data_IF_587065816145
#
_entry.id   IF_587065816145
#
_cell.length_a   1.000
_cell.length_b   1.000
_cell.length_c   1.000
_cell.angle_alpha   90.00
_cell.angle_beta   90.00
_cell.angle_gamma   90.00
#
_symmetry.space_group_name_H-M   'P 1'
#
loop_
_entity.id
_entity.type
_entity.pdbx_description
1 polymer ?
#
# COMPACT_ATOMS: atom_id res chain seq x y z
N UNK A 1 68.25 29.94 24.14
CA UNK A 1 67.17 27.92 24.19
C UNK A 1 66.07 28.51 23.43
N UNK A 2 65.57 28.86 21.84
CA UNK A 2 64.64 28.66 21.61
C UNK A 2 63.80 27.22 21.39
N UNK A 3 62.44 27.10 22.02
CA UNK A 3 61.81 26.30 22.58
C UNK A 3 60.31 26.15 20.93
N UNK A 4 60.76 25.28 20.70
CA UNK A 4 59.73 25.07 19.28
C UNK A 4 58.20 24.35 19.68
N UNK A 5 57.39 24.79 19.67
CA UNK A 5 56.11 24.20 20.30
C UNK A 5 55.25 23.56 18.57
N UNK A 6 55.55 22.24 18.82
CA UNK A 6 54.76 21.79 17.23
C UNK A 6 53.50 21.64 17.76
N UNK A 7 51.89 22.51 17.71
CA UNK A 7 50.83 21.61 17.61
C UNK A 7 50.42 21.39 16.07
N UNK A 8 50.25 19.87 17.16
CA UNK A 8 49.32 18.52 15.80
C UNK A 8 48.10 18.91 15.85
N UNK A 9 47.44 19.16 14.78
CA UNK A 9 45.91 19.67 14.80
C UNK A 9 45.71 18.22 14.24
N UNK A 10 44.73 17.64 15.07
CA UNK A 10 43.71 16.25 14.56
C UNK A 10 42.51 16.73 14.04
N UNK A 11 42.40 16.62 12.40
CA UNK A 11 41.61 16.73 11.48
C UNK A 11 40.71 15.68 11.99
N UNK A 12 40.07 15.38 12.81
CA UNK A 12 38.49 14.51 13.02
C UNK A 12 37.52 14.98 12.16
N UNK A 13 38.02 13.93 10.96
CA UNK A 13 36.84 14.02 9.83
C UNK A 13 35.73 13.29 10.43
N UNK A 14 34.71 13.86 10.34
CA UNK A 14 33.18 13.44 10.88
C UNK A 14 33.02 13.05 9.34
N UNK A 15 32.54 11.40 9.20
CA UNK A 15 32.22 11.17 8.30
C UNK A 15 30.66 10.99 8.87
N UNK A 16 30.08 11.92 8.14
CA UNK A 16 28.35 11.82 7.99
C UNK A 16 27.84 10.53 6.94
N UNK A 17 27.72 9.15 8.20
CA UNK A 17 26.66 8.30 7.49
C UNK A 17 25.39 8.46 6.67
N UNK A 18 25.43 8.78 6.02
CA UNK A 18 24.19 8.98 4.85
C UNK A 18 23.35 7.50 5.19
N UNK A 19 21.89 7.78 5.81
CA UNK A 19 20.68 7.17 5.69
C UNK A 19 20.77 6.46 4.39
N UNK A 20 20.97 4.95 4.11
CA UNK A 20 20.58 4.49 3.38
C UNK A 20 19.36 3.87 3.10
N UNK A 21 18.99 4.03 1.41
CA UNK A 21 17.54 3.89 2.07
C UNK A 21 17.46 2.18 1.14
N UNK A 22 16.39 1.02 1.75
CA UNK A 22 16.41 0.17 0.38
C UNK A 22 14.68 0.23 0.10
N UNK A 23 14.44 -0.35 -0.79
CA UNK A 23 12.81 -0.71 -1.19
C UNK A 23 12.87 -1.94 -1.66
N UNK A 24 11.53 -2.29 -1.32
CA UNK A 24 11.43 -3.38 -2.16
C UNK A 24 9.98 -3.26 -2.64
N UNK A 25 9.45 -3.96 -3.24
CA UNK A 25 8.23 -3.79 -4.27
C UNK A 25 7.59 -4.91 -5.02
N UNK A 26 6.42 -5.29 -5.10
CA UNK A 26 5.85 -6.07 -6.07
C UNK A 26 4.92 -5.46 -6.41
N UNK A 27 4.27 -5.83 -7.73
CA UNK A 27 2.65 -5.48 -8.16
C UNK A 27 2.33 -6.74 -8.98
N UNK A 28 0.79 -6.46 -9.01
CA UNK A 28 -0.39 -7.57 -9.19
C UNK A 28 -0.80 -7.00 -10.80
N UNK A 29 -0.97 -7.86 -11.39
CA UNK A 29 -2.53 -7.93 -12.49
C UNK A 29 -3.60 -7.54 -11.94
N UNK A 30 -4.53 -6.83 -12.98
CA UNK A 30 -5.75 -6.61 -12.23
C UNK A 30 -6.19 -7.87 -12.50
N UNK A 31 -7.31 -8.78 -12.34
CA UNK A 31 -8.06 -9.82 -12.24
C UNK A 31 -9.34 -9.54 -12.19
N UNK A 32 -10.28 -10.08 -12.40
CA UNK A 32 -11.75 -10.31 -12.66
C UNK A 32 -12.10 -11.05 -11.15
N UNK A 33 -12.45 -10.58 -10.48
CA UNK A 33 -13.40 -11.12 -9.33
C UNK A 33 -12.54 -11.98 -8.47
N UNK A 34 -13.03 -12.38 -7.13
CA UNK A 34 -12.72 -13.13 -5.83
C UNK A 34 -11.25 -13.18 -5.98
N UNK A 35 -10.15 -12.26 -5.78
CA UNK A 35 -9.08 -11.62 -6.14
C UNK A 35 -8.48 -12.70 -5.00
N UNK A 36 -6.95 -13.48 -5.18
CA UNK A 36 -6.55 -13.80 -3.57
C UNK A 36 -5.16 -13.20 -4.87
N UNK A 37 -4.19 -12.40 -4.72
CA UNK A 37 -2.53 -12.26 -5.05
C UNK A 37 -1.66 -12.29 -4.34
N UNK A 38 -0.72 -12.75 -4.35
CA UNK A 38 0.87 -12.81 -3.71
C UNK A 38 1.78 -12.46 -3.83
N UNK A 39 2.80 -11.86 -3.31
CA UNK A 39 3.77 -10.98 -3.87
C UNK A 39 4.90 -11.14 -2.40
N UNK A 40 6.03 -11.29 -2.89
CA UNK A 40 7.33 -11.05 -2.11
C UNK A 40 7.87 -9.80 -1.99
N UNK A 41 8.09 -9.77 -0.40
CA UNK A 41 8.94 -8.75 -0.24
C UNK A 41 9.84 -8.77 1.07
N UNK A 42 11.55 -8.76 0.08
CA UNK A 42 13.00 -8.83 0.89
C UNK A 42 12.86 -8.32 1.90
N UNK A 43 13.64 -8.88 3.07
CA UNK A 43 14.15 -8.43 4.27
C UNK A 43 15.27 -7.40 4.35
N UNK A 44 15.34 -6.63 5.16
CA UNK A 44 16.60 -5.67 5.07
C UNK A 44 17.90 -6.60 5.79
N UNK A 45 18.58 -6.45 4.89
CA UNK A 45 19.86 -7.35 4.80
C UNK A 45 20.78 -6.46 6.65
N UNK A 46 20.69 -7.35 7.33
CA UNK A 46 21.04 -6.74 8.52
C UNK A 46 23.22 -6.61 8.66
N UNK A 47 23.61 -7.29 7.42
CA UNK A 47 25.11 -6.99 6.81
C UNK A 47 25.25 -5.36 6.55
N UNK A 48 24.43 -5.13 5.87
CA UNK A 48 24.34 -3.18 5.57
C UNK A 48 24.16 -2.40 6.38
N UNK A 49 24.03 -2.62 7.77
CA UNK A 49 24.18 -1.99 9.28
C UNK A 49 22.71 -2.10 9.51
N UNK A 50 22.09 -1.00 10.71
CA UNK A 50 20.97 -0.76 11.49
C UNK A 50 19.84 -0.39 10.84
N UNK A 51 18.54 -1.15 10.76
CA UNK A 51 17.34 -0.51 10.17
C UNK A 51 16.82 0.14 11.43
N UNK A 52 16.60 1.77 11.11
CA UNK A 52 16.21 2.70 12.25
C UNK A 52 14.69 2.79 11.90
N UNK A 53 13.99 2.70 11.02
CA UNK A 53 12.54 2.57 10.48
C UNK A 53 12.45 1.80 8.87
N UNK A 54 11.38 1.90 8.82
CA UNK A 54 10.35 0.85 7.61
C UNK A 54 8.84 1.14 7.67
N UNK A 55 8.56 1.85 6.35
CA UNK A 55 7.19 1.53 6.25
C UNK A 55 6.99 1.11 5.08
N UNK A 56 5.74 0.73 5.45
CA UNK A 56 4.84 -0.32 4.11
C UNK A 56 3.69 0.39 2.98
N UNK A 57 3.75 0.57 1.97
CA UNK A 57 2.57 1.56 1.17
C UNK A 57 2.13 0.23 0.56
N UNK A 58 0.54 0.28 0.45
CA UNK A 58 -0.18 -0.65 0.02
C UNK A 58 -0.98 0.32 -1.12
N UNK A 59 -1.37 0.14 -2.16
CA UNK A 59 -1.92 0.55 -3.54
C UNK A 59 -3.13 -0.21 -4.23
N UNK A 60 -4.38 0.29 -3.59
CA UNK A 60 -5.31 -0.58 -4.67
C UNK A 60 -6.23 0.14 -5.61
N UNK A 61 -6.57 -1.00 -6.98
CA UNK A 61 -7.24 0.35 -7.88
C UNK A 61 -8.74 -1.35 -7.98
N UNK A 62 -9.79 -0.74 -8.36
CA UNK A 62 -10.70 -1.62 -8.93
C UNK A 62 -11.18 -0.67 -10.05
N UNK A 63 -11.74 -1.63 -10.87
CA UNK A 63 -12.30 -1.04 -12.03
C UNK A 63 -14.15 -1.98 -12.02
N UNK A 64 -14.64 -0.85 -11.84
CA UNK A 64 -16.05 -1.75 -11.36
C UNK A 64 -17.33 -1.51 -12.71
N UNK A 65 -17.94 -2.81 -12.96
CA UNK A 65 -18.85 -2.59 -13.51
C UNK A 65 -20.48 -3.00 -13.07
N UNK A 66 -21.78 -2.02 -13.11
CA UNK A 66 -23.07 -2.88 -12.90
C UNK A 66 -24.26 -2.29 -13.59
N UNK A 67 -24.77 -3.11 -13.45
CA UNK A 67 -26.19 -2.97 -13.83
C UNK A 67 -27.53 -2.59 -13.61
N UNK A 68 -27.73 -1.73 -13.25
CA UNK A 68 -29.48 -1.63 -12.63
C UNK A 68 -30.90 -2.14 -13.38
N UNK A 69 -31.92 -2.46 -12.93
CA UNK A 69 -32.76 -3.03 -13.38
C UNK A 69 -34.48 -2.73 -13.04
N UNK A 70 -35.43 -1.72 -13.20
CA UNK A 70 -36.31 -1.22 -13.04
C UNK A 70 -37.67 -2.06 -13.24
N UNK A 71 -38.00 -3.09 -11.83
CA UNK A 71 -39.02 -3.91 -12.06
C UNK A 71 -40.37 -3.42 -11.33
N UNK A 72 -40.37 -2.01 -10.83
CA UNK A 72 -41.59 -1.45 -10.53
C UNK A 72 -42.47 -0.81 -11.94
N UNK A 73 -43.73 -0.48 -11.63
CA UNK A 73 -44.86 -0.21 -12.35
C UNK A 73 -44.95 0.92 -13.05
N UNK A 74 -44.10 1.70 -12.16
CA UNK A 74 -43.74 3.19 -12.69
C UNK A 74 -42.07 3.52 -12.79
N UNK A 75 -41.48 4.78 -13.58
CA UNK A 75 -40.70 5.26 -13.81
C UNK A 75 -39.96 5.30 -12.11
N UNK A 76 -38.57 5.05 -12.41
CA UNK A 76 -37.93 5.35 -10.87
C UNK A 76 -36.88 6.21 -10.87
N UNK A 77 -36.33 6.98 -9.96
CA UNK A 77 -35.16 7.39 -9.73
C UNK A 77 -34.29 6.76 -8.80
N UNK A 78 -33.03 6.40 -9.01
CA UNK A 78 -32.82 5.44 -7.96
C UNK A 78 -30.64 6.09 -8.25
N UNK A 79 -30.04 5.83 -6.98
CA UNK A 79 -28.34 5.48 -7.42
C UNK A 79 -28.30 4.34 -7.24
N UNK A 80 -27.12 3.65 -8.01
CA UNK A 80 -26.57 2.59 -8.05
C UNK A 80 -25.19 2.66 -7.42
N UNK A 81 -24.63 2.16 -6.65
CA UNK A 81 -23.21 1.92 -5.92
C UNK A 81 -22.66 0.75 -5.42
N UNK A 82 -21.50 0.33 -6.32
CA UNK A 82 -20.54 -0.86 -6.32
C UNK A 82 -19.39 -0.41 -5.42
N UNK A 83 -19.15 -1.20 -4.76
CA UNK A 83 -17.86 -1.33 -3.57
C UNK A 83 -16.95 -2.48 -3.39
N UNK A 84 -15.69 -2.33 -3.26
CA UNK A 84 -14.73 -3.66 -3.34
C UNK A 84 -13.75 -3.26 -1.90
N UNK A 85 -13.94 -4.03 -1.22
CA UNK A 85 -12.64 -4.09 0.28
C UNK A 85 -11.59 -4.69 -0.36
N UNK A 86 -10.14 -4.15 0.16
CA UNK A 86 -8.70 -4.86 -0.02
C UNK A 86 -8.88 -5.25 0.84
N UNK A 87 -8.28 -6.08 1.19
CA UNK A 87 -7.60 -6.52 2.70
C UNK A 87 -6.37 -7.43 2.25
N UNK A 88 -5.38 -7.56 3.03
CA UNK A 88 -4.19 -7.76 2.91
C UNK A 88 -4.00 -8.66 4.25
N UNK A 89 -2.80 -9.84 4.25
CA UNK A 89 -1.98 -10.29 5.33
C UNK A 89 -0.56 -10.48 4.90
N UNK A 90 0.15 -11.09 5.83
CA UNK A 90 1.81 -11.24 5.56
C UNK A 90 1.97 -13.13 6.77
N UNK A 91 2.98 -13.37 5.68
CA UNK A 91 3.37 -14.87 6.21
C UNK A 91 3.97 -14.44 7.75
N UNK A 92 4.48 -13.13 7.92
CA UNK A 92 5.47 -12.87 8.78
C UNK A 92 4.87 -12.40 9.99
N UNK A 93 4.80 -13.30 10.73
CA UNK A 93 3.39 -13.03 12.03
C UNK A 93 3.41 -11.89 12.60
N UNK A 94 4.69 -11.19 13.03
CA UNK A 94 4.40 -9.38 13.29
C UNK A 94 3.92 -8.71 12.81
N UNK A 95 4.10 -8.73 11.45
CA UNK A 95 3.95 -7.79 10.36
C UNK A 95 1.97 -8.33 10.14
N UNK A 96 2.11 -9.28 9.76
CA UNK A 96 0.23 -9.77 9.83
C UNK A 96 -0.28 -9.18 11.23
N UNK A 97 -0.08 -9.12 12.87
CA UNK A 97 -0.82 -8.24 13.49
C UNK A 97 -0.97 -7.04 13.57
N UNK A 98 -0.34 -6.32 12.47
CA UNK A 98 -0.14 -4.70 12.26
C UNK A 98 -0.99 -4.36 10.82
N UNK A 99 -1.48 -5.54 10.11
CA UNK A 99 -2.34 -5.73 8.98
C UNK A 99 -3.77 -5.70 9.52
N UNK A 100 -4.37 -4.26 9.90
CA UNK A 100 -5.44 -4.81 10.22
C UNK A 100 -7.03 -3.87 9.42
N UNK A 101 -5.94 -3.09 8.74
CA UNK A 101 -7.08 -2.38 7.82
C UNK A 101 -7.40 -2.69 6.50
N UNK A 102 -8.31 -1.87 6.27
CA UNK A 102 -8.79 -2.24 4.27
C UNK A 102 -8.64 -0.76 3.72
N UNK A 103 -8.35 -1.13 2.19
CA UNK A 103 -8.96 0.11 1.11
C UNK A 103 -10.07 -0.47 0.84
N UNK A 104 -11.36 0.37 1.28
CA UNK A 104 -12.71 0.39 0.34
C UNK A 104 -12.63 1.61 -0.75
N UNK A 105 -12.68 1.14 -2.14
CA UNK A 105 -12.89 1.07 -2.77
C UNK A 105 -14.43 1.45 -3.63
N UNK A 106 -15.05 2.41 -4.06
CA UNK A 106 -16.25 2.68 -4.52
C UNK A 106 -16.43 3.23 -5.93
N UNK A 107 -17.40 2.32 -6.58
CA UNK A 107 -17.86 3.42 -8.12
C UNK A 107 -19.85 3.95 -7.69
N UNK A 108 -20.17 5.12 -8.27
CA UNK A 108 -21.61 5.36 -7.90
C UNK A 108 -22.18 5.89 -9.70
N UNK A 109 -23.45 5.40 -9.84
CA UNK A 109 -24.06 5.67 -11.36
C UNK A 109 -24.53 7.67 -11.11
N UNK A 110 -24.16 7.64 -9.66
CA UNK A 110 -25.45 9.03 -9.80
C UNK A 110 -26.79 8.37 -9.74
N UNK A 111 -26.92 10.06 -9.72
CA UNK A 111 -29.01 9.36 -9.56
C UNK A 111 -29.29 9.17 -10.92
N UNK A 112 -29.75 8.25 -11.72
CA UNK A 112 -30.31 8.18 -12.99
C UNK A 112 -31.80 7.77 -12.98
N UNK A 113 -32.40 8.10 -13.98
CA UNK A 113 -34.24 7.98 -13.56
C UNK A 113 -34.35 6.87 -14.61
N UNK A 114 -34.86 5.27 -14.61
CA UNK A 114 -35.48 4.18 -15.24
C UNK A 114 -37.31 4.43 -15.27
N UNK A 115 -37.28 4.38 -16.62
CA UNK A 115 -38.29 4.01 -17.50
C UNK A 115 -38.84 2.12 -16.92
N UNK A 116 -40.11 1.98 -17.23
CA UNK A 116 -40.70 0.93 -16.54
C UNK A 116 -39.98 -0.18 -17.11
N UNK A 117 -39.28 -1.11 -16.96
CA UNK A 117 -38.93 -2.31 -17.22
C UNK A 117 -37.26 -1.94 -17.90
N UNK A 118 -37.02 -1.25 -17.89
CA UNK A 118 -35.92 -0.64 -18.35
C UNK A 118 -34.51 -0.66 -17.74
N UNK A 119 -33.30 -1.37 -17.87
CA UNK A 119 -32.02 -1.51 -17.88
C UNK A 119 -31.01 -0.67 -18.51
N UNK A 120 -30.09 -0.29 -17.23
CA UNK A 120 -29.18 0.63 -17.10
C UNK A 120 -27.92 -0.27 -16.47
N UNK A 121 -26.87 -0.17 -17.98
CA UNK A 121 -25.44 -0.30 -17.47
C UNK A 121 -24.39 0.77 -16.98
N UNK A 122 -23.51 0.68 -16.37
CA UNK A 122 -22.69 1.39 -15.54
C UNK A 122 -20.82 1.14 -15.66
N UNK A 123 -20.24 1.58 -16.33
CA UNK A 123 -19.06 1.51 -16.14
C UNK A 123 -18.20 1.26 -17.60
N UNK A 124 -17.27 1.22 -17.70
CA UNK A 124 -16.03 1.00 -16.45
C UNK A 124 -15.79 1.87 -15.79
N UNK A 125 -16.18 2.17 -14.21
CA UNK A 125 -15.54 3.44 -13.22
C UNK A 125 -14.14 2.44 -12.59
N UNK A 126 -13.04 3.39 -12.73
CA UNK A 126 -12.23 3.05 -11.54
C UNK A 126 -11.98 4.11 -10.45
N UNK A 127 -11.76 3.41 -9.26
CA UNK A 127 -11.67 4.23 -8.08
C UNK A 127 -9.97 3.28 -7.49
N UNK A 128 -9.48 4.22 -7.26
CA UNK A 128 -7.87 3.96 -6.28
C UNK A 128 -8.08 4.43 -4.90
N UNK A 129 -7.05 3.39 -4.03
CA UNK A 129 -6.94 3.91 -3.02
C UNK A 129 -5.40 3.36 -2.53
N UNK A 130 -5.20 4.32 -1.37
CA UNK A 130 -3.41 3.87 -0.65
C UNK A 130 -3.75 3.53 0.83
N UNK A 131 -3.14 3.28 1.36
CA UNK A 131 -2.58 2.21 2.57
C UNK A 131 -0.96 2.55 3.40
N UNK A 132 -1.10 3.36 3.95
CA UNK A 132 0.60 3.29 4.77
C UNK A 132 0.51 3.09 6.16
N UNK A 133 1.46 1.81 6.23
CA UNK A 133 1.65 1.59 7.87
C UNK A 133 3.38 2.05 8.06
N UNK A 134 3.52 2.63 9.21
CA UNK A 134 5.14 2.59 9.79
C UNK A 134 5.26 1.25 10.48
N UNK A 135 6.54 0.68 10.56
CA UNK A 135 6.83 -0.41 10.99
C UNK A 135 7.48 -0.48 12.04
N UNK A 136 7.97 0.33 12.73
CA UNK A 136 9.09 0.52 13.26
C UNK A 136 9.06 0.09 15.08
N UNK A 137 7.54 -0.28 15.27
CA UNK A 137 7.05 -1.71 16.19
C UNK A 137 7.92 -3.01 16.03
N UNK A 138 8.43 -3.42 15.04
CA UNK A 138 8.67 -4.17 13.84
C UNK A 138 10.09 -4.65 13.64
N UNK A 139 10.92 -3.80 13.94
CA UNK A 139 12.22 -3.65 12.88
C UNK A 139 12.90 -5.15 12.90
N UNK A 140 12.82 -5.36 14.59
CA UNK A 140 13.87 -6.67 14.44
C UNK A 140 13.13 -7.76 13.52
N UNK A 141 12.17 -7.88 13.36
CA UNK A 141 11.41 -9.03 12.32
C UNK A 141 11.47 -8.82 10.90
N UNK A 142 11.60 -7.43 10.53
CA UNK A 142 11.96 -7.05 8.97
C UNK A 142 12.99 -7.77 8.72
N UNK A 143 14.61 -7.83 9.31
CA UNK A 143 15.55 -8.16 9.23
C UNK A 143 16.42 -9.47 9.15
N UNK A 144 17.24 -9.82 8.12
CA UNK A 144 17.72 -10.95 8.26
C UNK A 144 19.32 -11.09 7.46
N UNK A 145 19.90 -12.06 8.13
CA UNK A 145 21.52 -11.91 7.49
C UNK A 145 21.54 -11.79 5.96
N UNK A 146 22.34 -11.52 5.17
CA UNK A 146 22.09 -11.59 3.49
C UNK A 146 20.47 -10.69 3.21
N UNK A 147 19.86 -10.43 4.15
CA UNK A 147 18.73 -10.65 3.21
C UNK A 147 17.24 -11.66 3.25
N UNK A 148 16.56 -11.21 2.94
CA UNK A 148 15.51 -12.61 2.77
C UNK A 148 14.45 -12.11 1.61
#
# INVERSE_FOLDING_TARGET
MKAILTAAALAATAVASQAASVSYSFSNLLQTTEISQTGTLGLFDSGLGTLTGALLTVNGEAVMEFTGYNKASQSQTARLTSSVELSWSSSLAALSSLLTDTINLSATSGPQTYAVGETKSFGPLTDTGSYSKNLSAILASLQAPGGG
#
